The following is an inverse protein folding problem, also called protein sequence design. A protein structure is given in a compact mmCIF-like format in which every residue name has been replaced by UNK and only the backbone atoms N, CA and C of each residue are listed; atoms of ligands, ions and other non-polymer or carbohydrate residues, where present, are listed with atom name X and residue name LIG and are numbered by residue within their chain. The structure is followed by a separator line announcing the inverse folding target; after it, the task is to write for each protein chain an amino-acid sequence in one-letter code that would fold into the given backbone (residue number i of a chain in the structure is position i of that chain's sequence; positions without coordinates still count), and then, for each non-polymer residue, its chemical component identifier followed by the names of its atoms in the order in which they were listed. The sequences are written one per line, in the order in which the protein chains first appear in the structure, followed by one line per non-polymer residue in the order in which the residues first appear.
data_IF_392647864332
#
_entry.id   IF_392647864332
#
_cell.length_a   1.000
_cell.length_b   1.000
_cell.length_c   1.000
_cell.angle_alpha   90.00
_cell.angle_beta   90.00
_cell.angle_gamma   90.00
#
_symmetry.space_group_name_H-M   'P 1'
#
loop_
_entity.id
_entity.type
_entity.pdbx_description
1 polymer ?
#
# COMPACT_ATOMS: atom_id res chain seq x y z
N UNK A 1 -12.17 -29.31 -13.08
CA UNK A 1 -12.76 -28.14 -13.33
C UNK A 1 -13.66 -27.75 -14.56
N UNK A 2 -14.94 -27.69 -14.30
CA UNK A 2 -15.75 -27.20 -16.02
C UNK A 2 -15.51 -26.18 -16.44
N UNK A 3 -15.33 -25.89 -17.23
CA UNK A 3 -14.89 -24.50 -18.47
C UNK A 3 -15.87 -24.02 -19.40
N UNK A 4 -16.32 -22.79 -19.13
CA UNK A 4 -17.24 -22.43 -20.00
C UNK A 4 -17.38 -21.15 -20.47
N UNK A 5 -17.34 -20.74 -21.83
CA UNK A 5 -16.28 -19.93 -22.90
C UNK A 5 -17.55 -18.89 -22.67
N UNK A 6 -17.12 -17.29 -22.40
CA UNK A 6 -18.06 -16.26 -22.64
C UNK A 6 -18.32 -16.28 -24.07
N UNK A 7 -18.38 -16.63 -24.83
CA UNK A 7 -18.40 -16.46 -26.29
C UNK A 7 -19.39 -17.68 -26.82
N UNK A 8 -19.94 -18.51 -25.87
CA UNK A 8 -20.73 -19.63 -25.89
C UNK A 8 -22.09 -19.37 -25.63
N UNK A 9 -22.09 -17.80 -24.32
CA UNK A 9 -22.67 -17.16 -24.25
C UNK A 9 -23.36 -16.17 -24.92
N UNK A 10 -22.85 -15.59 -26.13
CA UNK A 10 -22.55 -14.53 -26.91
C UNK A 10 -21.81 -13.43 -26.75
N UNK A 11 -20.71 -13.17 -25.71
CA UNK A 11 -20.06 -12.11 -25.74
C UNK A 11 -19.23 -12.53 -26.91
N UNK A 12 -19.01 -11.25 -27.86
CA UNK A 12 -18.31 -10.87 -28.90
C UNK A 12 -16.53 -10.80 -29.11
N UNK A 13 -16.01 -10.07 -27.84
CA UNK A 13 -14.79 -10.20 -27.98
C UNK A 13 -14.36 -9.01 -28.93
N UNK A 14 -15.45 -8.03 -29.59
CA UNK A 14 -14.38 -7.56 -30.58
C UNK A 14 -14.12 -6.09 -30.47
N UNK A 15 -13.99 -6.07 -28.28
CA UNK A 15 -13.17 -4.52 -28.50
C UNK A 15 -14.39 -3.46 -28.40
N UNK A 16 -15.54 -3.63 -28.37
CA UNK A 16 -16.65 -2.09 -28.71
C UNK A 16 -18.10 -2.96 -28.23
N UNK A 17 -18.25 -4.09 -27.87
CA UNK A 17 -19.52 -4.46 -27.63
C UNK A 17 -19.48 -4.86 -26.76
N UNK A 18 -20.42 -3.95 -25.65
CA UNK A 18 -20.56 -4.41 -24.26
C UNK A 18 -21.05 -6.04 -24.13
N UNK A 19 -19.88 -6.82 -23.39
CA UNK A 19 -20.48 -8.15 -23.61
C UNK A 19 -20.66 -8.50 -21.90
N UNK A 20 -21.37 -7.33 -21.03
CA UNK A 20 -21.34 -7.35 -19.71
C UNK A 20 -22.73 -8.45 -19.46
N UNK A 21 -23.72 -8.58 -20.21
CA UNK A 21 -24.55 -9.03 -19.95
C UNK A 21 -24.38 -10.86 -20.22
N UNK A 22 -23.37 -10.89 -21.38
CA UNK A 22 -23.24 -12.39 -21.60
C UNK A 22 -22.28 -13.04 -20.67
N UNK A 23 -21.56 -12.24 -20.12
CA UNK A 23 -20.11 -12.38 -19.17
C UNK A 23 -20.87 -12.89 -17.73
N UNK A 24 -21.76 -11.96 -18.00
CA UNK A 24 -22.72 -12.28 -16.30
C UNK A 24 -23.66 -13.71 -16.14
N UNK A 25 -24.31 -14.03 -17.42
CA UNK A 25 -24.58 -15.21 -17.92
C UNK A 25 -24.16 -16.38 -17.70
N UNK A 26 -22.84 -16.19 -18.19
CA UNK A 26 -21.88 -17.52 -18.34
C UNK A 26 -21.03 -17.37 -16.46
N UNK A 27 -21.14 -16.57 -15.81
CA UNK A 27 -20.82 -16.59 -14.61
C UNK A 27 -21.76 -17.24 -13.99
N UNK A 28 -22.71 -17.11 -13.99
CA UNK A 28 -24.41 -17.63 -13.28
C UNK A 28 -24.60 -18.77 -13.49
N UNK A 29 -24.70 -19.53 -14.61
CA UNK A 29 -24.90 -20.72 -15.18
C UNK A 29 -23.34 -21.62 -14.65
N UNK A 30 -21.83 -21.06 -14.70
CA UNK A 30 -21.19 -21.55 -13.93
C UNK A 30 -21.32 -22.15 -12.69
N UNK A 31 -22.07 -21.09 -11.75
CA UNK A 31 -21.95 -21.13 -10.51
C UNK A 31 -23.16 -22.18 -10.29
N UNK A 32 -24.36 -22.27 -11.21
CA UNK A 32 -25.70 -23.22 -11.10
C UNK A 32 -25.12 -24.25 -11.53
N UNK A 33 -24.05 -24.97 -12.05
CA UNK A 33 -23.69 -26.54 -12.70
C UNK A 33 -22.69 -26.47 -11.47
N UNK A 34 -22.65 -26.22 -10.39
CA UNK A 34 -21.28 -26.50 -9.30
C UNK A 34 -19.86 -26.03 -9.92
N UNK A 35 -19.87 -24.72 -10.56
CA UNK A 35 -18.39 -24.26 -10.44
C UNK A 35 -17.65 -24.32 -11.54
N UNK A 36 -16.69 -23.99 -11.58
CA UNK A 36 -16.17 -23.82 -12.66
C UNK A 36 -14.91 -22.55 -13.30
N UNK A 37 -14.32 -22.54 -14.39
CA UNK A 37 -13.56 -21.81 -14.44
C UNK A 37 -14.64 -20.87 -16.33
N UNK A 38 -14.99 -19.91 -15.92
CA UNK A 38 -15.55 -19.03 -17.32
C UNK A 38 -13.83 -18.45 -17.99
N UNK A 39 -14.05 -18.67 -19.28
CA UNK A 39 -12.78 -18.54 -20.31
C UNK A 39 -13.08 -17.06 -21.10
N UNK A 40 -11.82 -16.51 -21.09
CA UNK A 40 -11.86 -14.89 -22.08
C UNK A 40 -10.87 -15.51 -22.87
N UNK A 41 -10.73 -15.61 -24.39
CA UNK A 41 -9.90 -15.78 -25.08
C UNK A 41 -9.95 -15.55 -26.06
N UNK A 42 -9.14 -14.87 -26.89
CA UNK A 42 -8.82 -14.36 -28.38
C UNK A 42 -9.55 -13.08 -28.78
N UNK A 43 -9.21 -12.22 -27.34
CA UNK A 43 -10.74 -10.92 -27.99
C UNK A 43 -10.01 -9.90 -26.91
N UNK A 44 -10.90 -8.79 -27.01
CA UNK A 44 -10.85 -7.90 -26.33
C UNK A 44 -12.38 -7.69 -25.68
N UNK A 45 -12.80 -7.69 -24.51
CA UNK A 45 -14.49 -7.60 -24.07
C UNK A 45 -14.54 -6.84 -23.14
N UNK A 46 -15.18 -5.95 -23.37
CA UNK A 46 -15.34 -4.61 -23.05
C UNK A 46 -16.77 -4.87 -21.94
N UNK A 47 -16.80 -4.78 -20.58
CA UNK A 47 -17.92 -4.74 -19.90
C UNK A 47 -17.85 -3.92 -18.63
N UNK A 48 -18.97 -3.11 -17.97
CA UNK A 48 -19.08 -3.35 -16.98
C UNK A 48 -18.93 -4.18 -15.52
N UNK A 49 -19.83 -3.90 -14.68
CA UNK A 49 -19.60 -4.59 -13.03
C UNK A 49 -19.79 -5.89 -13.48
N UNK A 50 -19.47 -6.98 -13.04
CA UNK A 50 -19.71 -8.04 -13.04
C UNK A 50 -19.92 -8.91 -11.79
N UNK A 51 -20.29 -9.63 -11.08
CA UNK A 51 -20.98 -10.17 -10.26
C UNK A 51 -20.59 -11.88 -10.15
N UNK A 52 -18.95 -11.86 -9.09
CA UNK A 52 -18.49 -13.20 -9.34
C UNK A 52 -18.65 -14.14 -8.24
N UNK A 53 -19.27 -15.20 -8.46
CA UNK A 53 -20.22 -15.92 -7.13
C UNK A 53 -19.34 -16.83 -6.57
N UNK A 54 -20.00 -17.80 -5.61
CA UNK A 54 -18.61 -18.90 -5.05
C UNK A 54 -18.48 -19.87 -6.45
N UNK A 55 -17.26 -20.87 -5.70
CA UNK A 55 -17.15 -21.67 -6.89
C UNK A 55 -16.64 -21.40 -8.42
N UNK A 56 -17.11 -20.06 -8.52
CA UNK A 56 -16.52 -19.46 -10.11
C UNK A 56 -14.89 -18.61 -9.96
N UNK A 57 -14.01 -19.04 -11.24
CA UNK A 57 -12.89 -18.62 -11.27
C UNK A 57 -12.81 -17.85 -13.06
N UNK A 58 -12.88 -16.66 -12.74
CA UNK A 58 -12.56 -15.83 -14.46
C UNK A 58 -10.81 -16.02 -14.76
N UNK A 59 -10.70 -17.40 -15.94
CA UNK A 59 -9.83 -17.63 -16.66
C UNK A 59 -9.15 -16.88 -17.80
N UNK A 60 -8.66 -15.70 -17.97
CA UNK A 60 -8.16 -15.22 -18.84
C UNK A 60 -7.18 -15.36 -19.71
N UNK A 61 -7.26 -16.22 -20.44
CA UNK A 61 -5.89 -16.42 -21.54
C UNK A 61 -4.73 -15.39 -21.95
N UNK A 62 -3.80 -15.81 -22.15
CA UNK A 62 -2.82 -14.99 -22.78
C UNK A 62 -2.96 -14.25 -23.81
N UNK A 63 -4.06 -14.73 -24.66
CA UNK A 63 -4.62 -13.47 -25.79
C UNK A 63 -5.91 -12.69 -25.53
N UNK A 64 -6.36 -12.76 -24.37
CA UNK A 64 -7.97 -11.95 -23.70
C UNK A 64 -7.34 -10.93 -23.21
N UNK A 65 -8.02 -9.69 -23.48
CA UNK A 65 -8.45 -8.42 -22.20
C UNK A 65 -9.58 -8.46 -21.96
N UNK A 66 -9.65 -8.18 -20.70
CA UNK A 66 -10.65 -7.68 -20.45
C UNK A 66 -10.98 -6.01 -20.20
N UNK A 67 -11.57 -5.29 -20.82
CA UNK A 67 -11.53 -3.76 -20.69
C UNK A 67 -12.72 -3.29 -19.93
N UNK A 68 -12.65 -2.24 -19.07
CA UNK A 68 -13.46 -1.34 -18.79
C UNK A 68 -14.33 -0.74 -19.11
N UNK A 69 -15.64 -0.65 -19.54
CA UNK A 69 -16.32 -0.36 -20.05
C UNK A 69 -16.30 1.61 -19.72
N UNK A 70 -16.15 2.70 -20.43
CA UNK A 70 -16.36 3.90 -20.14
C UNK A 70 -17.38 4.90 -19.49
N UNK A 71 -18.61 3.86 -19.62
CA UNK A 71 -19.86 4.64 -19.60
C UNK A 71 -19.88 3.90 -17.72
N UNK A 72 -19.91 5.37 -16.93
CA UNK A 72 -20.25 4.90 -15.40
C UNK A 72 -21.33 4.13 -15.03
N UNK A 73 -22.46 4.55 -15.80
CA UNK A 73 -23.98 4.01 -15.87
C UNK A 73 -23.82 2.32 -15.79
N UNK A 74 -23.24 1.35 -16.35
CA UNK A 74 -22.57 0.14 -16.36
C UNK A 74 -21.87 0.02 -15.06
N UNK A 75 -21.86 0.90 -14.23
CA UNK A 75 -21.17 0.62 -12.90
C UNK A 75 -22.45 0.60 -11.48
N UNK A 76 -23.14 -0.38 -10.93
CA UNK A 76 -24.32 -0.10 -10.14
C UNK A 76 -23.70 0.73 -8.91
N UNK A 77 -24.80 1.25 -7.95
CA UNK A 77 -24.59 1.85 -6.55
C UNK A 77 -24.44 0.78 -5.53
N UNK A 78 -25.03 -0.35 -5.76
CA UNK A 78 -24.92 -1.68 -4.82
C UNK A 78 -23.80 -2.24 -4.82
N UNK A 79 -22.42 -1.44 -5.02
CA UNK A 79 -21.16 -2.69 -4.55
C UNK A 79 -20.37 -1.71 -3.76
N UNK A 80 -21.23 -0.79 -3.41
CA UNK A 80 -20.80 0.56 -2.30
C UNK A 80 -20.26 0.05 -1.42
N UNK A 81 -19.34 -0.33 -0.70
CA UNK A 81 -18.82 -0.42 0.72
C UNK A 81 -17.77 0.46 1.32
N UNK A 82 -17.83 1.67 1.01
CA UNK A 82 -16.70 2.78 1.63
C UNK A 82 -16.40 2.52 3.02
N UNK A 83 -15.23 2.82 3.70
CA UNK A 83 -14.52 2.85 4.69
C UNK A 83 -14.12 4.08 5.06
N UNK A 84 -14.23 5.00 3.88
CA UNK A 84 -13.42 6.51 4.75
C UNK A 84 -14.54 6.99 4.58
N UNK A 85 -14.38 8.17 5.31
CA UNK A 85 -15.16 8.89 5.53
C UNK A 85 -15.11 10.48 4.17
N UNK A 86 -14.73 10.57 3.76
CA UNK A 86 -14.19 11.84 2.75
C UNK A 86 -13.91 11.61 1.17
N UNK A 87 -14.21 9.75 1.26
CA UNK A 87 -14.06 9.31 -0.03
C UNK A 87 -14.80 8.83 -1.02
N UNK A 88 -15.81 9.33 -0.83
CA UNK A 88 -17.57 9.06 -0.85
C UNK A 88 -17.68 8.73 -2.94
N UNK A 89 -16.72 8.85 -3.58
CA UNK A 89 -16.88 8.92 -4.98
C UNK A 89 -16.11 7.36 -4.94
N UNK A 90 -15.23 6.85 -4.09
CA UNK A 90 -14.61 5.71 -4.64
C UNK A 90 -15.36 4.02 -3.97
N UNK A 91 -16.48 4.09 -5.03
CA UNK A 91 -17.62 3.02 -4.25
C UNK A 91 -17.78 1.96 -5.26
N UNK A 92 -17.52 2.19 -6.71
CA UNK A 92 -18.09 1.43 -7.99
C UNK A 92 -16.63 0.05 -8.15
N UNK A 93 -16.74 -0.93 -8.72
CA UNK A 93 -15.89 -1.49 -9.35
C UNK A 93 -16.25 -2.30 -10.50
N UNK A 94 -15.43 -2.90 -11.27
CA UNK A 94 -15.40 -3.73 -12.77
C UNK A 94 -15.87 -5.14 -11.99
N UNK A 95 -14.78 -5.64 -11.00
CA UNK A 95 -15.67 -6.98 -10.91
C UNK A 95 -15.58 -7.09 -9.31
N UNK A 96 -17.06 -7.23 -8.43
CA UNK A 96 -17.50 -7.48 -7.37
C UNK A 96 -17.67 -8.97 -6.96
N UNK A 97 -17.36 -9.55 -5.83
CA UNK A 97 -17.81 -10.30 -5.03
C UNK A 97 -18.34 -10.27 -3.62
N UNK A 98 -19.52 -10.51 -2.90
CA UNK A 98 -19.97 -10.23 -1.63
C UNK A 98 -19.88 -11.88 -0.98
N UNK A 99 -19.89 -12.41 0.37
CA UNK A 99 -19.99 -13.31 0.94
C UNK A 99 -20.12 -14.76 -0.08
N UNK A 100 -18.67 -14.54 -0.50
CA UNK A 100 -18.58 -15.32 -1.50
C UNK A 100 -17.73 -16.20 -1.52
N UNK A 101 -17.33 -17.83 -1.69
CA UNK A 101 -15.82 -18.44 -1.40
C UNK A 101 -15.44 -19.34 -2.53
N UNK A 102 -14.18 -19.95 -2.36
CA UNK A 102 -13.68 -20.57 -3.51
C UNK A 102 -13.37 -20.26 -4.78
N UNK A 103 -13.52 -18.46 -4.89
CA UNK A 103 -13.54 -17.38 -6.45
C UNK A 103 -12.21 -17.43 -6.61
N UNK A 104 -11.72 -16.97 -8.11
CA UNK A 104 -10.63 -15.97 -8.24
C UNK A 104 -10.47 -15.48 -10.15
N UNK A 105 -9.27 -14.80 -10.03
CA UNK A 105 -8.86 -14.24 -11.62
C UNK A 105 -7.53 -15.03 -11.66
N UNK A 106 -8.06 -15.55 -12.85
CA UNK A 106 -6.31 -16.17 -12.84
C UNK A 106 -6.14 -16.18 -14.60
N UNK A 107 -4.77 -16.55 -15.31
CA UNK A 107 -4.38 -16.64 -16.08
C UNK A 107 -3.58 -16.05 -16.73
N UNK A 108 -3.00 -15.99 -17.56
CA UNK A 108 -1.69 -14.95 -18.37
C UNK A 108 -2.42 -13.43 -19.32
N UNK A 109 -3.83 -13.41 -19.14
CA UNK A 109 -4.39 -12.48 -19.75
C UNK A 109 -4.08 -11.07 -19.16
N UNK A 110 -5.28 -10.07 -19.62
CA UNK A 110 -4.96 -8.54 -19.05
C UNK A 110 -6.08 -8.26 -18.46
N UNK A 111 -6.54 -7.62 -17.76
CA UNK A 111 -7.34 -6.53 -16.92
C UNK A 111 -7.16 -5.01 -17.20
N UNK A 112 -7.48 -4.56 -17.84
CA UNK A 112 -7.30 -2.75 -18.29
C UNK A 112 -8.87 -2.61 -17.81
N UNK A 113 -8.32 -1.12 -16.81
CA UNK A 113 -8.94 -0.40 -16.37
C UNK A 113 -9.81 0.64 -16.86
N UNK A 114 -8.95 0.79 -18.32
CA UNK A 114 -9.44 1.91 -18.94
C UNK A 114 -9.39 3.05 -18.70
N UNK A 115 -8.12 3.42 -17.39
CA UNK A 115 -8.00 4.76 -16.56
C UNK A 115 -8.03 5.98 -17.56
N UNK A 116 -7.52 6.19 -18.47
CA UNK A 116 -7.51 7.46 -19.67
C UNK A 116 -8.98 7.86 -20.02
N UNK A 117 -9.92 7.09 -19.66
CA UNK A 117 -11.32 7.20 -20.09
C UNK A 117 -12.08 7.61 -19.15
N UNK A 118 -11.40 7.83 -17.66
CA UNK A 118 -12.55 8.14 -16.23
C UNK A 118 -11.67 9.84 -16.14
N UNK A 119 -11.79 10.63 -16.30
CA UNK A 119 -11.63 11.97 -14.91
C UNK A 119 -11.11 11.51 -13.95
N UNK A 120 -9.70 12.56 -13.64
CA UNK A 120 -9.05 12.91 -12.73
C UNK A 120 -9.35 13.86 -11.40
N UNK A 121 -10.25 15.20 -11.91
CA UNK A 121 -10.26 15.77 -11.02
C UNK A 121 -12.28 16.12 -11.52
N UNK A 122 -13.32 16.55 -10.05
CA UNK A 122 -14.58 16.52 -10.38
C UNK A 122 -15.15 15.80 -9.24
N UNK A 123 -16.89 15.67 -10.02
CA UNK A 123 -17.67 14.96 -8.95
C UNK A 123 -17.31 13.67 -10.10
N UNK A 124 -16.26 12.59 -9.90
CA UNK A 124 -15.91 11.68 -10.79
C UNK A 124 -15.69 10.33 -9.65
N UNK A 125 -17.36 9.68 -9.82
CA UNK A 125 -16.61 8.50 -9.75
C UNK A 125 -16.02 7.37 -10.95
N UNK A 126 -14.85 7.09 -10.15
CA UNK A 126 -13.70 5.90 -10.79
C UNK A 126 -13.92 4.71 -10.72
N UNK A 127 -14.37 3.56 -11.04
CA UNK A 127 -14.66 2.14 -10.64
C UNK A 127 -13.58 1.78 -10.03
N UNK A 128 -12.80 1.14 -9.30
CA UNK A 128 -11.86 0.41 -9.03
C UNK A 128 -11.87 -0.62 -9.61
N UNK A 129 -10.69 -1.73 -9.95
CA UNK A 129 -10.89 -2.96 -10.41
C UNK A 129 -11.37 -4.19 -10.11
N UNK A 130 -11.39 -4.29 -8.92
CA UNK A 130 -11.75 -5.95 -8.02
C UNK A 130 -11.85 -5.32 -6.63
N UNK A 131 -13.05 -5.68 -6.26
CA UNK A 131 -13.76 -5.42 -4.82
C UNK A 131 -13.90 -7.18 -4.33
N UNK A 132 -13.52 -7.66 -3.16
CA UNK A 132 -13.91 -8.77 -2.47
C UNK A 132 -14.47 -8.60 -1.21
N UNK A 133 -15.57 -8.26 -0.84
CA UNK A 133 -15.78 -8.25 0.43
C UNK A 133 -16.55 -9.80 1.02
N UNK A 134 -15.82 -9.86 2.15
CA UNK A 134 -16.40 -11.28 3.09
C UNK A 134 -16.37 -12.62 2.44
N UNK A 135 -15.37 -12.55 1.64
CA UNK A 135 -14.78 -13.69 0.62
C UNK A 135 -14.04 -14.15 1.34
N UNK A 136 -14.01 -15.08 0.88
CA UNK A 136 -12.96 -16.85 1.28
C UNK A 136 -12.08 -17.98 0.31
N UNK A 137 -11.13 -18.15 0.43
CA UNK A 137 -10.35 -18.69 -0.45
C UNK A 137 -10.20 -18.14 -1.93
N UNK A 138 -9.43 -16.80 -1.77
CA UNK A 138 -9.51 -15.90 -3.04
C UNK A 138 -8.29 -16.08 -3.64
N UNK A 139 -8.25 -16.14 -5.23
CA UNK A 139 -7.10 -16.65 -5.91
C UNK A 139 -7.06 -15.70 -6.75
N UNK A 140 -5.99 -14.30 -7.02
CA UNK A 140 -5.52 -13.61 -8.28
C UNK A 140 -4.13 -13.84 -8.79
N UNK A 141 -4.32 -14.91 -9.69
CA UNK A 141 -3.14 -15.80 -10.49
C UNK A 141 -2.43 -15.07 -11.40
N UNK A 142 -1.17 -15.17 -12.01
CA UNK A 142 -0.54 -15.32 -13.19
C UNK A 142 -1.43 -13.98 -14.27
N UNK A 143 -1.45 -12.84 -14.02
CA UNK A 143 -2.44 -11.78 -14.10
C UNK A 143 -1.51 -10.14 -14.66
N UNK A 144 -1.79 -9.57 -15.58
CA UNK A 144 -1.86 -8.22 -15.47
C UNK A 144 -2.79 -7.52 -15.61
N UNK A 145 -2.48 -6.72 -14.38
CA UNK A 145 -3.87 -5.56 -13.91
C UNK A 145 -3.29 -4.46 -14.46
N UNK A 146 -3.77 -3.82 -14.95
CA UNK A 146 -3.25 -2.32 -15.81
C UNK A 146 -3.98 -1.12 -15.80
N UNK A 147 -4.34 -0.14 -16.06
CA UNK A 147 -5.09 1.44 -15.93
C UNK A 147 -5.83 1.25 -15.01
N UNK A 148 -5.71 0.86 -13.84
CA UNK A 148 -6.68 0.98 -12.72
C UNK A 148 -7.24 2.32 -13.10
N UNK A 149 -8.79 2.71 -12.70
CA UNK A 149 -9.03 3.77 -12.55
C UNK A 149 -8.73 5.26 -11.26
N UNK A 150 -8.99 3.43 -9.69
CA UNK A 150 -8.74 3.98 -8.59
C UNK A 150 -8.00 2.82 -8.25
N UNK A 151 -7.88 2.01 -6.85
CA UNK A 151 -7.59 0.89 -6.98
C UNK A 151 -7.83 -0.03 -7.33
N UNK A 152 -6.97 -0.50 -7.69
CA UNK A 152 -6.45 -2.10 -8.19
C UNK A 152 -7.53 -2.86 -7.96
N UNK A 153 -7.17 -2.99 -6.41
CA UNK A 153 -8.36 -4.34 -5.58
C UNK A 153 -8.34 -3.80 -4.35
N UNK A 154 -9.32 -4.13 -3.66
CA UNK A 154 -10.07 -3.75 -1.99
C UNK A 154 -10.38 -5.11 -2.02
N UNK A 155 -9.36 -6.18 -0.93
CA UNK A 155 -10.09 -6.86 -0.66
C UNK A 155 -10.53 -6.62 1.33
N UNK A 156 -11.93 -6.96 1.18
CA UNK A 156 -12.40 -6.14 2.61
C UNK A 156 -12.84 -7.50 3.18
N UNK A 157 -12.82 -7.44 4.68
CA UNK A 157 -13.42 -8.26 5.85
C UNK A 157 -12.82 -10.01 5.10
N UNK A 158 -12.18 -10.37 4.43
CA UNK A 158 -11.95 -11.76 3.81
C UNK A 158 -10.96 -12.33 4.27
N UNK A 159 -10.97 -13.74 4.28
CA UNK A 159 -9.77 -14.46 4.55
C UNK A 159 -9.29 -15.78 3.45
N UNK A 160 -8.20 -16.14 3.93
CA UNK A 160 -7.43 -17.00 3.11
C UNK A 160 -7.17 -16.78 1.42
N UNK A 161 -6.41 -15.58 1.46
CA UNK A 161 -6.42 -15.06 0.13
C UNK A 161 -4.87 -14.92 -1.08
N UNK A 162 -4.69 -15.32 -1.68
CA UNK A 162 -3.20 -15.69 -2.76
C UNK A 162 -3.56 -14.62 -3.77
N UNK A 163 -2.14 -13.84 -3.65
CA UNK A 163 -1.98 -12.75 -4.78
C UNK A 163 -0.53 -13.52 -5.77
N UNK A 164 -0.36 -13.73 -6.47
CA UNK A 164 0.71 -14.81 -6.77
C UNK A 164 0.63 -14.50 -8.35
N UNK A 165 2.39 -13.94 -8.73
CA UNK A 165 2.79 -13.83 -10.12
C UNK A 165 2.12 -12.65 -10.58
N UNK A 166 1.47 -11.85 -10.01
CA UNK A 166 0.83 -10.16 -10.73
C UNK A 166 1.57 -9.33 -11.15
N UNK A 167 1.34 -8.77 -12.59
CA UNK A 167 2.22 -7.29 -13.02
C UNK A 167 0.94 -6.46 -12.67
N UNK A 168 0.98 -5.55 -11.84
CA UNK A 168 0.09 -4.56 -11.63
C UNK A 168 0.98 -3.42 -11.61
N UNK A 169 0.34 -2.55 -12.82
CA UNK A 169 1.21 -1.10 -13.57
C UNK A 169 -0.57 -0.38 -14.10
N UNK A 170 0.02 0.38 -12.79
CA UNK A 170 -0.92 1.70 -12.71
C UNK A 170 0.20 3.72 -12.92
N UNK A 171 -0.39 4.38 -13.56
CA UNK A 171 0.77 5.51 -14.09
C UNK A 171 -0.24 6.56 -14.29
N UNK A 172 -1.13 6.84 -14.27
CA UNK A 172 -1.94 7.43 -14.85
C UNK A 172 -2.96 8.23 -14.49
N UNK A 173 -3.64 7.81 -13.68
CA UNK A 173 -4.74 8.44 -12.47
C UNK A 173 -4.51 8.41 -11.02
N UNK A 174 -4.90 9.64 -10.18
CA UNK A 174 -4.45 9.43 -8.58
C UNK A 174 -5.29 8.11 -8.34
N UNK A 175 -4.91 8.05 -7.05
CA UNK A 175 -5.38 6.50 -6.40
C UNK A 175 -5.17 5.78 -6.74
N UNK A 176 -3.94 4.94 -7.81
CA UNK A 176 -3.49 4.05 -8.48
C UNK A 176 -2.64 2.61 -7.90
N UNK A 177 -3.32 2.64 -6.58
CA UNK A 177 -2.70 1.53 -5.92
C UNK A 177 -3.04 0.02 -6.42
N UNK A 178 -2.07 -0.45 -5.65
CA UNK A 178 -2.07 -2.41 -6.04
C UNK A 178 -3.21 -3.12 -5.26
N UNK A 179 -2.33 -3.55 -4.25
CA UNK A 179 -2.97 -4.48 -3.26
C UNK A 179 -3.21 -4.18 -1.59
N UNK A 180 -4.93 -3.64 -2.10
CA UNK A 180 -5.39 -3.16 -0.38
C UNK A 180 -6.39 -4.08 0.18
N UNK A 181 -6.01 -4.57 1.39
CA UNK A 181 -6.27 -5.14 1.54
C UNK A 181 -6.85 -4.26 3.79
N UNK A 182 -8.10 -5.00 3.42
CA UNK A 182 -8.79 -4.30 5.06
C UNK A 182 -9.69 -5.25 5.97
N UNK A 183 -8.96 -5.59 7.27
CA UNK A 183 -9.33 -6.78 8.41
C UNK A 183 -9.32 -7.92 7.24
N UNK A 184 -8.25 -8.29 6.70
CA UNK A 184 -8.31 -9.17 6.10
C UNK A 184 -7.15 -10.48 7.18
N UNK A 185 -7.58 -12.01 6.82
CA UNK A 185 -6.53 -12.73 7.57
C UNK A 185 -5.78 -13.46 6.61
N UNK A 186 -4.56 -14.67 6.59
CA UNK A 186 -4.25 -15.53 6.15
C UNK A 186 -4.07 -14.54 4.32
N UNK A 187 -3.54 -13.97 3.93
CA UNK A 187 -2.71 -13.21 2.85
C UNK A 187 -1.14 -13.59 2.31
N UNK A 188 -1.32 -14.20 1.33
CA UNK A 188 -0.01 -14.60 0.51
C UNK A 188 0.52 -13.92 -0.69
N UNK A 189 1.07 -13.22 -0.59
CA UNK A 189 1.75 -12.29 -1.40
C UNK A 189 2.82 -12.49 -2.11
N UNK A 190 2.99 -13.23 -3.23
CA UNK A 190 4.64 -14.17 -4.26
C UNK A 190 4.52 -13.57 -5.64
N UNK A 191 5.99 -13.11 -5.83
CA UNK A 191 6.41 -12.87 -7.03
C UNK A 191 5.55 -11.85 -7.71
N UNK A 192 4.99 -10.85 -6.97
CA UNK A 192 4.57 -9.80 -7.59
C UNK A 192 5.55 -8.21 -8.13
N UNK A 193 4.91 -8.21 -9.05
CA UNK A 193 5.71 -6.86 -9.70
C UNK A 193 4.67 -5.24 -9.28
N UNK A 194 4.73 -4.51 -8.64
CA UNK A 194 3.47 -3.36 -8.65
C UNK A 194 4.46 -2.25 -9.17
N UNK A 195 3.68 -1.31 -9.76
CA UNK A 195 4.08 -0.19 -10.34
C UNK A 195 2.58 0.96 -9.82
N UNK A 196 2.37 1.72 -8.83
CA UNK A 196 1.64 2.65 -8.55
C UNK A 196 2.01 4.07 -8.59
N UNK A 197 0.96 5.22 -8.84
CA UNK A 197 0.56 6.30 -8.80
C UNK A 197 0.58 6.84 -7.29
N UNK A 198 -0.17 5.83 -6.03
CA UNK A 198 -0.08 6.11 -4.74
C UNK A 198 0.09 4.24 -4.38
N UNK A 199 0.15 4.51 -2.83
CA UNK A 199 0.29 3.66 -1.90
C UNK A 199 0.26 1.82 -2.63
N UNK A 200 1.07 1.19 -2.94
CA UNK A 200 1.24 -0.14 -3.93
C UNK A 200 1.04 -0.97 -2.99
N UNK A 201 0.85 -0.99 -2.06
CA UNK A 201 0.35 -1.93 -1.12
C UNK A 201 -0.30 -1.71 0.43
N UNK A 202 -1.20 -2.13 0.55
CA UNK A 202 -1.99 -1.53 1.88
C UNK A 202 -2.52 -2.70 2.72
N UNK A 203 -1.77 -2.54 4.17
CA UNK A 203 -2.14 -3.24 5.17
C UNK A 203 -3.02 -2.92 6.16
N UNK A 204 -4.42 -2.33 6.19
CA UNK A 204 -5.47 -1.97 7.03
C UNK A 204 -6.21 -3.01 8.13
N UNK A 205 -6.79 -2.00 8.93
CA UNK A 205 -8.05 -2.37 10.13
C UNK A 205 -8.87 -1.45 10.15
N UNK A 206 -9.57 -1.51 9.56
CA UNK A 206 -10.97 -0.16 9.73
C UNK A 206 -11.66 -0.58 10.63
N UNK A 207 -11.72 -1.97 11.51
CA UNK A 207 -12.93 -2.26 12.71
C UNK A 207 -12.34 -2.89 13.56
N UNK A 208 -13.08 -2.69 14.62
CA UNK A 208 -12.37 -3.79 16.04
C UNK A 208 -12.95 -5.41 15.67
N UNK A 209 -14.06 -5.48 14.58
CA UNK A 209 -14.25 -6.95 14.41
C UNK A 209 -13.70 -7.99 13.32
N UNK A 210 -12.93 -6.68 12.17
CA UNK A 210 -12.33 -7.40 11.59
C UNK A 210 -10.63 -7.19 11.36
N UNK A 211 -10.03 -7.70 12.77
CA UNK A 211 -8.50 -7.62 12.41
C UNK A 211 -7.88 -7.88 11.36
N UNK A 212 -6.34 -7.11 10.84
CA UNK A 212 -5.57 -8.00 9.43
C UNK A 212 -4.51 -8.13 10.58
N UNK A 213 -3.81 -9.73 9.88
CA UNK A 213 -3.27 -10.63 10.47
C UNK A 213 -3.11 -12.01 9.79
N UNK A 214 -1.58 -12.33 10.22
CA UNK A 214 -1.25 -12.95 9.55
C UNK A 214 -0.81 -13.11 7.81
N UNK A 215 -0.17 -11.91 7.55
CA UNK A 215 0.27 -11.83 6.02
C UNK A 215 1.90 -12.20 5.87
N UNK A 216 1.70 -12.77 5.02
CA UNK A 216 3.58 -12.73 3.90
C UNK A 216 3.61 -12.60 2.79
N UNK A 217 4.50 -10.97 2.72
CA UNK A 217 4.93 -10.65 1.40
C UNK A 217 6.15 -11.02 0.94
N UNK A 218 6.21 -11.92 -0.06
CA UNK A 218 7.73 -11.92 -0.55
C UNK A 218 8.05 -11.88 -1.76
N UNK A 219 9.53 -12.44 -2.19
CA UNK A 219 9.95 -11.70 -3.51
C UNK A 219 9.33 -10.60 -4.95
N UNK A 220 8.83 -9.75 -4.11
CA UNK A 220 7.74 -8.58 -5.40
C UNK A 220 8.97 -7.47 -5.52
N UNK A 221 8.78 -6.97 -6.13
CA UNK A 221 9.17 -5.64 -6.65
C UNK A 221 8.17 -4.74 -6.90
N UNK A 222 8.29 -3.50 -6.57
CA UNK A 222 7.83 -2.27 -5.80
C UNK A 222 8.15 -1.04 -6.35
N UNK A 223 7.76 -0.15 -7.27
CA UNK A 223 7.83 1.35 -7.76
C UNK A 223 6.66 2.14 -7.27
N UNK A 224 7.06 3.34 -6.50
CA UNK A 224 5.98 4.00 -6.27
C UNK A 224 5.96 5.95 -6.01
N UNK A 225 5.29 6.19 -6.58
CA UNK A 225 5.03 7.84 -6.11
C UNK A 225 4.84 8.10 -4.84
N UNK A 226 3.71 7.79 -3.83
CA UNK A 226 4.18 7.39 -2.48
C UNK A 226 4.49 6.31 -1.90
N UNK A 227 3.76 5.37 -1.13
CA UNK A 227 4.70 4.47 -0.24
C UNK A 227 4.41 3.01 -1.48
N UNK A 228 5.89 2.05 -1.07
CA UNK A 228 5.75 0.85 -1.61
C UNK A 228 4.72 -0.04 -1.08
N UNK A 229 5.07 0.02 0.59
CA UNK A 229 4.37 -0.69 1.71
C UNK A 229 3.74 -0.05 2.60
N UNK A 230 2.32 0.07 2.96
CA UNK A 230 1.99 0.57 3.99
C UNK A 230 1.39 -0.12 5.01
N UNK A 231 1.20 -0.04 6.27
CA UNK A 231 0.52 -0.55 7.01
C UNK A 231 0.21 0.16 8.70
N UNK A 232 -1.31 0.37 8.18
CA UNK A 232 -1.86 1.28 8.37
C UNK A 232 -2.76 2.49 7.28
N UNK A 233 -2.72 3.86 7.38
CA UNK A 233 -3.28 4.55 8.30
C UNK A 233 -4.39 3.74 8.92
N UNK A 234 -5.69 3.45 8.37
CA UNK A 234 -6.51 2.83 8.80
C UNK A 234 -6.31 1.61 10.07
N UNK A 235 -6.40 1.99 11.03
CA UNK A 235 -6.17 1.06 12.08
C UNK A 235 -6.98 1.81 13.84
N UNK A 236 -8.12 1.66 13.47
CA UNK A 236 -8.91 1.33 14.62
C UNK A 236 -8.80 0.00 15.28
N UNK A 237 -8.78 -0.95 14.33
CA UNK A 237 -8.27 -2.70 14.72
C UNK A 237 -6.76 -3.13 14.79
N UNK A 238 -6.58 -4.32 15.08
CA UNK A 238 -5.94 -4.38 15.17
C UNK A 238 -4.95 -5.17 13.67
N UNK A 239 -3.53 -4.54 13.64
CA UNK A 239 -2.32 -5.11 12.47
C UNK A 239 -1.47 -5.84 12.93
N UNK A 240 -1.50 -7.33 12.87
CA UNK A 240 -0.52 -8.12 13.68
C UNK A 240 -0.42 -9.31 12.63
N UNK A 241 1.13 -9.83 13.23
CA UNK A 241 1.80 -10.86 12.27
C UNK A 241 1.99 -10.60 11.05
N UNK A 242 2.94 -9.94 10.93
CA UNK A 242 2.98 -9.47 9.23
C UNK A 242 4.91 -9.71 9.09
N UNK A 243 5.27 -10.65 7.73
CA UNK A 243 6.61 -10.95 7.37
C UNK A 243 6.25 -10.06 5.95
N UNK A 244 7.62 -9.46 6.01
CA UNK A 244 8.09 -8.82 4.54
C UNK A 244 9.40 -9.50 4.15
N UNK A 245 9.28 -10.13 2.95
CA UNK A 245 10.77 -10.47 2.83
C UNK A 245 11.61 -10.71 1.75
N UNK A 246 12.75 -10.55 1.29
CA UNK A 246 12.80 -10.77 0.05
C UNK A 246 12.37 -10.00 -1.06
N UNK A 247 12.23 -8.53 -0.77
CA UNK A 247 11.57 -7.85 -1.12
C UNK A 247 12.80 -6.83 -2.58
N UNK A 248 12.53 -5.95 -3.48
CA UNK A 248 12.94 -4.89 -4.04
C UNK A 248 12.49 -3.73 -4.37
N UNK A 249 12.76 -2.53 -3.90
CA UNK A 249 12.35 -1.19 -3.59
C UNK A 249 13.14 -0.37 -4.88
N UNK A 250 12.23 0.19 -6.09
CA UNK A 250 13.32 0.66 -6.94
C UNK A 250 12.56 2.42 -7.23
N UNK A 251 12.71 3.47 -7.52
CA UNK A 251 12.05 4.53 -7.31
C UNK A 251 10.77 4.79 -6.50
N UNK A 252 10.71 4.86 -5.49
CA UNK A 252 9.85 5.08 -4.20
C UNK A 252 9.83 6.42 -3.77
N UNK A 253 9.18 7.49 -4.53
CA UNK A 253 9.45 8.98 -4.07
C UNK A 253 9.10 9.36 -2.65
N UNK A 254 8.20 8.50 -2.03
CA UNK A 254 7.86 9.26 -0.86
C UNK A 254 8.37 7.78 0.32
N UNK A 255 7.62 7.14 0.68
CA UNK A 255 7.81 5.70 2.00
C UNK A 255 8.33 4.84 1.19
N UNK A 256 9.52 4.10 1.59
CA UNK A 256 9.51 2.16 1.63
C UNK A 256 8.51 1.61 2.33
N UNK A 257 9.30 1.29 3.45
CA UNK A 257 7.70 0.57 4.28
C UNK A 257 7.59 1.68 5.02
N UNK A 258 6.06 1.40 5.42
CA UNK A 258 5.37 2.65 5.89
C UNK A 258 4.65 2.27 6.94
N UNK A 259 4.69 3.15 8.55
CA UNK A 259 3.88 2.11 9.55
C UNK A 259 3.35 3.07 10.11
N UNK A 260 2.01 3.37 10.16
CA UNK A 260 1.18 4.06 10.85
C UNK A 260 0.08 3.52 11.63
N UNK A 261 0.72 3.49 13.32
CA UNK A 261 -1.06 3.59 14.18
C UNK A 261 -1.56 4.66 14.53
N UNK A 262 -2.72 5.10 13.73
CA UNK A 262 -2.85 6.71 14.08
C UNK A 262 -4.40 6.78 14.45
N UNK A 263 -4.93 5.54 14.69
CA UNK A 263 -6.70 5.35 14.86
C UNK A 263 -7.06 4.72 16.08
N UNK A 264 -6.16 4.79 17.22
CA UNK A 264 -6.00 3.70 17.89
C UNK A 264 -5.81 2.54 18.85
N UNK A 265 -5.92 1.81 17.66
CA UNK A 265 -5.90 0.28 17.65
C UNK A 265 -4.02 0.23 17.65
N UNK A 266 -3.60 -1.27 17.57
CA UNK A 266 -2.38 -1.72 17.79
C UNK A 266 -2.02 -2.33 16.53
N UNK A 267 -0.44 -1.86 16.25
CA UNK A 267 -0.01 -2.33 15.32
C UNK A 267 1.91 -3.21 15.90
N UNK A 268 1.49 -4.84 15.81
CA UNK A 268 2.05 -5.39 16.20
C UNK A 268 2.74 -6.39 15.80
N UNK A 269 3.54 -6.87 15.98
CA UNK A 269 4.53 -8.67 15.20
C UNK A 269 4.84 -8.08 14.09
N UNK A 270 5.82 -7.12 13.92
CA UNK A 270 6.10 -7.10 12.38
C UNK A 270 7.48 -7.62 11.77
N UNK A 271 8.07 -8.13 10.99
CA UNK A 271 8.77 -8.80 10.95
C UNK A 271 9.38 -8.68 9.20
N UNK A 272 10.03 -7.57 8.80
CA UNK A 272 10.55 -6.74 7.72
C UNK A 272 12.31 -7.27 7.82
N UNK A 273 12.65 -8.14 6.68
CA UNK A 273 13.70 -8.67 6.49
C UNK A 273 13.91 -8.94 4.76
N UNK A 274 15.32 -8.66 4.22
CA UNK A 274 16.18 -9.17 3.18
C UNK A 274 15.83 -8.35 2.44
N UNK A 275 15.81 -7.28 2.51
CA UNK A 275 15.02 -5.96 1.68
C UNK A 275 16.23 -5.16 0.37
N UNK A 276 16.46 -4.77 -0.68
CA UNK A 276 16.98 -4.21 -1.55
C UNK A 276 16.37 -2.71 -1.47
N UNK A 277 16.46 -1.55 -1.58
CA UNK A 277 16.20 -0.28 -1.86
C UNK A 277 17.18 0.55 -2.50
N UNK A 278 16.51 0.96 -3.57
CA UNK A 278 17.49 1.64 -4.38
C UNK A 278 16.44 3.12 -5.00
N UNK A 279 16.56 4.20 -4.26
CA UNK A 279 15.96 5.62 -4.94
C UNK A 279 15.09 5.36 -3.85
N UNK A 280 14.94 5.41 -2.53
CA UNK A 280 13.82 5.35 -1.86
C UNK A 280 14.21 6.87 -1.13
N UNK A 281 13.01 7.19 -0.73
CA UNK A 281 13.16 9.14 -0.10
C UNK A 281 13.32 8.56 1.16
N UNK A 282 12.11 7.99 1.92
CA UNK A 282 12.03 7.47 3.36
C UNK A 282 11.98 6.33 3.10
N UNK A 283 13.24 5.47 3.12
CA UNK A 283 13.00 3.57 3.41
C UNK A 283 12.22 2.89 4.55
N UNK A 284 12.07 3.74 5.64
CA UNK A 284 11.35 3.24 6.38
C UNK A 284 10.84 4.41 6.98
N UNK A 285 9.21 4.21 7.58
CA UNK A 285 8.62 5.43 8.29
C UNK A 285 8.09 5.01 9.18
N UNK A 286 8.15 4.90 10.72
CA UNK A 286 7.20 4.30 11.28
C UNK A 286 6.58 5.92 12.06
N UNK A 287 5.12 5.71 12.68
CA UNK A 287 4.98 6.78 13.49
C UNK A 287 3.42 6.67 14.19
N UNK A 288 3.80 6.62 15.84
CA UNK A 288 2.43 6.17 16.59
C UNK A 288 1.68 7.14 17.18
N UNK A 289 0.66 7.80 16.51
CA UNK A 289 -0.09 8.74 17.19
C UNK A 289 -1.76 8.67 16.81
N UNK A 290 -3.05 9.60 17.29
CA UNK A 290 -3.72 9.27 17.08
C UNK A 290 -4.37 10.84 16.19
N UNK A 291 -3.93 10.87 15.11
CA UNK A 291 -4.07 11.57 13.40
C UNK A 291 -4.28 12.96 13.68
N UNK A 292 -2.95 13.65 13.38
CA UNK A 292 -2.75 15.09 13.54
C UNK A 292 -3.31 16.33 12.76
N UNK A 293 -4.51 15.82 11.62
CA UNK A 293 -5.10 17.07 11.36
C UNK A 293 -6.60 17.15 11.02
N UNK A 294 -7.22 15.64 11.42
CA UNK A 294 -8.80 15.48 11.73
C UNK A 294 -8.62 13.90 12.61
N UNK A 295 -10.07 13.91 12.69
CA UNK A 295 -10.42 13.07 14.04
C UNK A 295 -9.57 11.41 13.66
N UNK A 296 -9.87 11.34 11.92
CA UNK A 296 -9.30 9.92 11.32
C UNK A 296 -9.94 9.73 10.00
N UNK A 297 -9.61 8.35 9.63
CA UNK A 297 -10.03 8.37 8.08
C UNK A 297 -11.14 7.38 7.48
N UNK A 298 -10.98 6.51 8.87
CA UNK A 298 -12.01 5.79 8.92
C UNK A 298 -13.67 5.28 9.58
N UNK A 299 -14.62 5.26 8.34
CA UNK A 299 -16.11 5.29 9.10
C UNK A 299 -16.40 4.70 10.58
N UNK A 300 -17.12 5.10 11.10
CA UNK A 300 -17.11 5.44 12.62
C UNK A 300 -16.50 5.93 13.67
N UNK A 301 -15.32 6.84 13.59
CA UNK A 301 -14.72 7.25 14.21
C UNK A 301 -15.47 8.77 14.26
N UNK A 302 -15.83 8.97 15.73
CA UNK A 302 -16.79 10.34 16.10
C UNK A 302 -15.85 11.34 16.87
N UNK A 303 -14.54 10.74 16.76
CA UNK A 303 -13.72 11.59 17.74
C UNK A 303 -12.38 11.39 17.81
N UNK A 304 -11.44 12.20 18.05
CA UNK A 304 -9.97 11.43 18.29
C UNK A 304 -9.81 10.53 19.04
N UNK A 305 -9.32 9.26 18.82
CA UNK A 305 -9.02 8.43 19.77
C UNK A 305 -7.99 8.15 20.73
N UNK A 306 -8.11 7.58 21.89
CA UNK A 306 -6.78 7.45 22.91
C UNK A 306 -5.70 7.25 21.51
N UNK A 307 -4.06 7.52 21.60
CA UNK A 307 -2.95 6.93 20.98
C UNK A 307 -3.63 5.13 21.45
N UNK A 308 -3.01 5.04 20.16
CA UNK A 308 -2.25 3.28 19.90
C UNK A 308 -1.74 2.79 21.02
N UNK A 309 -1.26 1.53 20.09
CA UNK A 309 0.29 1.18 20.76
C UNK A 309 1.01 0.32 19.30
N UNK A 310 2.11 0.64 19.49
CA UNK A 310 2.97 -0.14 18.54
C UNK A 310 3.86 -0.78 19.04
N UNK A 311 4.10 -2.30 19.00
CA UNK A 311 5.35 -3.31 19.71
C UNK A 311 5.73 -4.32 18.86
N UNK A 312 6.82 -4.74 19.10
CA UNK A 312 7.52 -5.82 18.82
C UNK A 312 8.13 -5.75 17.04
N UNK A 313 8.56 -4.80 16.70
CA UNK A 313 9.06 -4.52 14.99
C UNK A 313 9.98 -4.47 14.85
N UNK A 314 10.87 -5.62 14.02
CA UNK A 314 12.11 -6.02 13.68
C UNK A 314 11.62 -5.82 12.03
N UNK A 315 13.54 -4.63 11.48
CA UNK A 315 13.81 -4.47 10.25
C UNK A 315 15.71 -5.26 10.45
N UNK A 316 15.56 -6.17 9.72
CA UNK A 316 16.83 -6.86 8.96
C UNK A 316 17.03 -7.16 7.51
N UNK A 317 18.93 -6.87 7.59
CA UNK A 317 19.43 -7.64 6.73
C UNK A 317 18.73 -6.44 5.41
N UNK A 318 18.68 -5.38 5.58
CA UNK A 318 18.24 -4.47 4.40
C UNK A 318 19.54 -3.27 3.78
N UNK A 319 19.65 -3.44 2.64
CA UNK A 319 20.90 -2.32 2.16
C UNK A 319 19.66 -1.38 1.01
N UNK A 320 19.99 -0.39 1.11
CA UNK A 320 19.53 1.02 0.88
C UNK A 320 20.48 1.75 0.30
N UNK A 321 20.36 2.30 -0.90
CA UNK A 321 21.55 3.32 -1.68
C UNK A 321 20.64 4.37 -2.30
N UNK A 322 20.82 5.09 -2.66
CA UNK A 322 20.14 6.29 -3.25
C UNK A 322 21.60 6.59 -4.70
N UNK A 323 20.94 7.09 -5.73
CA UNK A 323 22.26 7.75 -6.40
C UNK A 323 21.99 9.10 -6.95
N UNK A 324 22.13 9.72 -7.98
CA UNK A 324 22.12 11.16 -8.58
C UNK A 324 21.02 11.48 -8.48
N UNK A 325 19.54 10.40 -9.17
CA UNK A 325 17.96 10.76 -9.22
C UNK A 325 17.66 11.33 -8.05
N UNK A 326 18.37 10.81 -6.49
CA UNK A 326 18.11 11.37 -4.97
C UNK A 326 18.16 13.00 -5.15
N UNK A 327 18.94 13.04 -5.86
CA UNK A 327 19.18 14.58 -5.87
C UNK A 327 18.18 15.76 -6.33
N UNK A 328 17.26 15.24 -7.14
CA UNK A 328 15.97 15.87 -7.55
C UNK A 328 14.89 15.82 -6.75
N UNK A 329 13.88 16.78 -6.84
CA UNK A 329 12.44 17.03 -6.46
C UNK A 329 11.48 16.04 -7.03
N UNK A 330 10.80 15.30 -6.77
CA UNK A 330 10.34 14.16 -6.98
C UNK A 330 8.34 14.63 -6.96
N UNK A 331 7.76 14.57 -7.93
CA UNK A 331 6.00 15.07 -7.55
C UNK A 331 5.25 14.05 -7.98
N UNK A 332 4.36 13.90 -7.60
CA UNK A 332 2.72 13.36 -7.79
C UNK A 332 1.86 14.05 -8.90
N UNK A 333 2.19 13.64 -10.19
CA UNK A 333 2.09 14.42 -11.41
C UNK A 333 2.78 16.03 -10.93
N UNK A 334 1.81 17.08 -10.91
CA UNK A 334 2.48 18.58 -11.41
C UNK A 334 3.14 18.91 -9.96
N UNK A 335 2.10 19.30 -9.01
CA UNK A 335 2.75 20.21 -7.71
C UNK A 335 2.89 19.67 -6.69
N UNK A 336 2.53 18.14 -6.63
CA UNK A 336 2.26 17.54 -5.05
C UNK A 336 3.60 16.86 -4.95
N UNK A 337 4.21 17.75 -4.14
CA UNK A 337 5.81 16.74 -3.49
C UNK A 337 6.03 15.82 -2.90
N UNK A 338 6.63 14.76 -3.86
CA UNK A 338 6.63 13.56 -3.00
C UNK A 338 7.71 13.01 -2.17
N UNK A 339 8.99 13.56 -2.74
CA UNK A 339 10.03 13.37 -2.27
C UNK A 339 11.19 14.53 -2.49
N UNK A 340 12.08 15.31 -1.88
CA UNK A 340 12.78 16.03 -2.01
C UNK A 340 14.32 15.42 -1.34
N UNK A 341 15.35 16.26 -1.45
CA UNK A 341 16.83 15.97 -1.17
C UNK A 341 16.64 16.12 1.02
N UNK A 342 15.53 17.30 0.69
CA UNK A 342 15.55 17.67 2.51
C UNK A 342 14.80 16.23 3.08
N UNK A 343 13.95 15.69 2.21
CA UNK A 343 12.94 14.28 3.04
C UNK A 343 13.82 13.08 3.76
N UNK A 344 15.03 12.74 3.14
CA UNK A 344 15.69 11.65 3.29
C UNK A 344 15.69 11.26 4.32
N UNK A 345 16.22 10.45 4.89
CA UNK A 345 16.54 9.16 6.15
C UNK A 345 15.09 8.40 6.59
N UNK A 346 15.79 7.60 7.23
CA UNK A 346 14.77 6.69 8.25
C UNK A 346 13.86 7.67 9.16
N UNK A 347 13.45 7.21 9.46
CA UNK A 347 11.82 8.23 10.30
C UNK A 347 11.19 7.34 11.29
N UNK A 348 11.60 7.32 12.67
CA UNK A 348 10.61 6.89 13.45
C UNK A 348 10.07 7.66 14.35
N UNK A 349 8.76 7.99 14.81
CA UNK A 349 8.41 8.94 15.96
C UNK A 349 7.42 8.54 16.49
N UNK A 350 6.76 8.91 17.25
CA UNK A 350 5.77 8.46 18.67
C UNK A 350 5.71 9.71 19.66
N UNK A 351 4.30 9.70 20.09
CA UNK A 351 3.99 10.51 21.35
C UNK A 351 5.48 10.17 22.30
N UNK A 352 5.42 11.72 23.15
CA UNK A 352 6.12 11.35 24.45
C UNK A 352 5.60 10.05 25.25
N UNK A 353 4.56 10.22 25.49
CA UNK A 353 3.62 9.68 26.68
C UNK A 353 3.18 7.99 26.04
N UNK A 354 3.40 7.66 24.77
CA UNK A 354 3.30 6.42 24.37
C UNK A 354 4.08 5.71 23.46
N UNK A 355 5.07 5.42 23.78
CA UNK A 355 6.67 5.38 23.36
C UNK A 355 6.05 3.68 22.73
N UNK A 356 7.03 3.85 21.38
CA UNK A 356 6.89 2.33 20.73
C UNK A 356 7.81 1.48 21.47
N UNK A 357 6.97 0.36 21.45
CA UNK A 357 7.76 -1.15 22.37
C UNK A 357 8.56 -1.89 21.49
N UNK A 358 10.00 -2.22 21.99
CA UNK A 358 10.62 -2.94 21.39
C UNK A 358 10.60 -3.23 19.19
N UNK A 359 11.81 -2.20 19.35
CA UNK A 359 11.84 -1.67 18.20
C UNK A 359 13.36 -2.16 17.84
N UNK A 360 13.36 -3.33 17.08
CA UNK A 360 15.10 -4.10 16.63
C UNK A 360 15.20 -3.30 14.69
N UNK A 361 16.19 -2.58 14.82
CA UNK A 361 17.09 -2.49 13.62
C UNK A 361 18.49 -3.30 13.62
N UNK A 362 18.68 -4.24 12.56
CA UNK A 362 19.71 -4.98 12.48
C UNK A 362 20.27 -5.28 11.35
N UNK A 363 21.96 -4.70 11.25
CA UNK A 363 22.44 -5.05 9.74
C UNK A 363 21.65 -4.46 8.92
N UNK A 364 21.49 -2.93 8.84
CA UNK A 364 21.10 -2.08 8.01
C UNK A 364 22.65 -1.63 6.63
N UNK A 365 22.42 -1.18 5.52
CA UNK A 365 23.77 -0.51 5.20
C UNK A 365 22.69 0.24 4.46
N UNK A 366 23.26 2.18 5.10
CA UNK A 366 22.55 2.83 4.28
C UNK A 366 23.40 4.12 3.55
N UNK A 367 23.89 3.67 2.07
CA UNK A 367 24.36 4.99 1.45
C UNK A 367 23.06 5.97 0.64
N UNK A 368 23.04 6.85 1.77
CA UNK A 368 22.51 8.58 1.04
C UNK A 368 23.50 9.33 0.25
N UNK A 369 22.33 9.88 -0.80
CA UNK A 369 23.16 10.76 -1.90
C UNK A 369 23.83 12.10 -0.69
N UNK A 370 23.33 12.37 0.52
CA UNK A 370 23.39 13.62 1.08
C UNK A 370 23.57 14.78 0.38
N UNK A 371 24.36 16.03 0.72
CA UNK A 371 24.13 17.45 0.50
C UNK A 371 22.80 18.38 0.96
N UNK A 372 22.31 18.10 1.65
CA UNK A 372 21.50 19.26 2.49
C UNK A 372 22.31 19.65 3.52
N UNK A 373 21.92 20.74 3.21
CA UNK A 373 22.46 22.42 4.70
C UNK A 373 21.44 22.11 5.78
N UNK A 374 22.45 21.90 7.42
CA UNK A 374 21.32 22.11 8.70
C UNK A 374 20.67 23.55 8.36
N UNK A 375 21.04 24.31 7.23
CA UNK A 375 20.18 26.00 7.50
C UNK A 375 19.30 25.56 6.44
N UNK A 376 19.03 24.54 5.94
CA UNK A 376 17.86 24.43 4.70
C UNK A 376 16.63 23.69 5.48
N UNK A 377 16.69 23.63 6.60
CA UNK A 377 15.73 22.66 7.97
C UNK A 377 15.50 23.48 8.39
N UNK A 378 13.85 23.33 8.90
CA UNK A 378 13.92 24.11 10.33
C UNK A 378 14.51 23.64 11.68
N UNK A 379 14.53 24.84 12.46
CA UNK A 379 15.92 24.25 13.83
C UNK A 379 14.67 23.88 14.65
N UNK A 380 13.38 23.88 14.93
CA UNK A 380 11.99 23.33 15.50
C UNK A 380 11.79 21.86 15.02
N UNK A 381 11.89 21.39 15.56
CA UNK A 381 11.35 19.68 15.46
C UNK A 381 10.07 19.63 15.67
N UNK A 382 8.93 19.29 15.10
CA UNK A 382 7.60 19.40 15.67
C UNK A 382 6.81 18.01 16.51
N UNK A 383 6.47 18.35 18.03
CA UNK A 383 6.27 17.25 18.49
C UNK A 383 4.84 16.50 18.17
N UNK A 384 5.47 14.81 18.51
CA UNK A 384 3.89 14.28 17.97
C UNK A 384 2.87 14.71 19.07
N UNK A 385 1.92 15.57 19.25
CA UNK A 385 1.08 15.55 20.15
C UNK A 385 -0.03 14.62 20.38
N UNK A 386 -0.79 14.53 21.47
CA UNK A 386 -2.32 13.82 21.77
C UNK A 386 -3.16 15.24 21.38
N UNK A 387 -3.62 14.82 20.12
CA UNK A 387 -4.75 15.13 19.77
C UNK A 387 -6.00 15.30 20.43
N UNK A 388 -6.14 14.44 21.46
CA UNK A 388 -6.97 14.62 22.41
C UNK A 388 -7.39 16.41 23.17
N UNK A 389 -5.87 17.05 23.57
CA UNK A 389 -5.38 17.87 24.50
C UNK A 389 -5.47 19.43 23.18
N UNK A 390 -5.33 20.43 24.21
CA UNK A 390 -4.87 21.68 23.28
C UNK A 390 -3.54 21.57 23.32
N UNK A 391 -2.72 21.99 21.77
CA UNK A 391 -1.26 21.98 21.49
C UNK A 391 -0.97 23.46 21.32
N UNK A 392 -0.12 23.73 21.60
CA UNK A 392 0.87 25.45 21.28
C UNK A 392 1.42 25.39 19.49
N UNK A 393 1.47 24.65 18.71
CA UNK A 393 1.96 24.25 17.79
C UNK A 393 0.90 24.21 16.91
N UNK A 394 1.13 24.49 15.32
CA UNK A 394 0.51 23.78 14.36
C UNK A 394 1.07 22.73 13.68
N UNK A 395 0.41 21.31 14.16
CA UNK A 395 0.35 20.09 13.36
C UNK A 395 0.01 20.66 12.09
N UNK A 396 0.11 19.47 11.42
CA UNK A 396 0.08 19.33 10.03
C UNK A 396 -0.37 17.35 9.80
N UNK A 397 -0.53 16.94 8.35
CA UNK A 397 -0.76 15.58 7.84
C UNK A 397 0.43 14.91 8.83
N UNK A 398 -0.37 13.93 9.01
CA UNK A 398 0.60 12.62 9.12
C UNK A 398 2.00 12.26 9.22
N UNK A 399 2.66 12.59 7.77
CA UNK A 399 3.65 12.89 6.98
C UNK A 399 4.46 13.83 7.25
N UNK A 400 4.20 15.12 8.09
CA UNK A 400 4.73 16.28 8.43
C UNK A 400 6.00 15.47 9.59
N UNK A 401 6.88 16.22 9.45
CA UNK A 401 7.23 17.48 8.77
C UNK A 401 8.24 17.01 7.22
N UNK A 402 7.47 17.32 6.39
CA UNK A 402 7.94 17.38 5.13
C UNK A 402 9.62 17.48 5.02
N UNK A 403 10.29 17.39 5.87
CA UNK A 403 12.05 17.37 5.84
C UNK A 403 12.51 16.60 7.01
N UNK A 404 14.09 16.41 6.86
CA UNK A 404 14.93 15.43 8.45
C UNK A 404 15.92 16.32 8.85
N UNK A 405 16.35 16.49 10.05
CA UNK A 405 16.97 17.31 10.64
C UNK A 405 18.26 16.31 10.42
N UNK A 406 18.53 15.17 10.08
CA UNK A 406 19.36 14.15 9.76
C UNK A 406 19.51 13.55 8.47
N UNK A 407 20.61 13.21 8.62
CA UNK A 407 21.08 12.48 6.90
C UNK A 407 20.99 11.13 7.08
N UNK A 408 20.54 10.01 7.97
CA UNK A 408 20.38 8.74 8.15
C UNK A 408 19.00 8.90 8.58
N UNK A 409 19.24 8.77 10.14
CA UNK A 409 17.60 8.33 11.22
C UNK A 409 17.47 9.08 12.40
N UNK A 410 16.16 9.69 12.57
CA UNK A 410 15.83 10.21 13.56
C UNK A 410 14.62 9.18 14.17
N UNK A 411 15.24 8.76 15.43
CA UNK A 411 14.55 7.76 16.20
C UNK A 411 14.08 8.23 18.09
N UNK A 412 12.74 8.91 17.85
CA UNK A 412 12.16 9.09 18.67
C UNK A 412 11.35 8.25 19.56
N UNK A 413 11.25 8.43 20.85
CA UNK A 413 10.29 7.61 21.54
C UNK A 413 10.04 6.42 21.97
N UNK A 414 10.86 5.57 21.80
CA UNK A 414 10.79 4.27 22.14
C UNK A 414 11.69 3.55 23.08
N UNK A 415 10.94 2.71 23.46
CA UNK A 415 11.25 2.03 25.07
C UNK A 415 11.70 0.70 24.02
N UNK A 416 12.83 -0.01 24.31
CA UNK A 416 13.72 -0.83 24.47
C UNK A 416 14.27 -0.91 23.03
N UNK A 417 14.74 -0.15 22.49
CA UNK A 417 15.64 -0.06 21.25
C UNK A 417 16.71 -0.32 21.19
N UNK A 418 16.62 -1.19 20.02
CA UNK A 418 18.38 -1.55 19.77
C UNK A 418 18.80 -1.75 18.04
N UNK A 419 19.50 -1.00 18.24
CA UNK A 419 20.41 -0.49 17.08
C UNK A 419 21.88 -1.70 16.48
N UNK A 420 21.73 -2.55 15.69
CA UNK A 420 23.00 -3.60 15.96
C UNK A 420 23.42 -3.76 14.46
N UNK A 421 24.95 -3.45 14.18
CA UNK A 421 25.07 -3.29 12.70
C UNK A 421 24.90 -2.79 11.69
N UNK A 422 24.86 -1.25 12.10
CA UNK A 422 24.35 -0.50 11.07
C UNK A 422 25.58 0.22 10.44
N UNK A 423 25.67 0.28 9.32
CA UNK A 423 26.27 1.17 8.36
C UNK A 423 26.17 2.12 7.64
N UNK A 424 26.24 3.56 7.66
CA UNK A 424 26.26 4.83 7.11
C UNK A 424 27.22 5.36 6.19
N UNK A 425 26.65 5.85 5.21
CA UNK A 425 27.43 6.57 3.98
C UNK A 425 26.98 7.35 3.59
N UNK A 426 27.29 8.26 3.12
CA UNK A 426 26.92 9.91 2.68
C UNK A 426 28.26 9.91 1.24
N UNK A 427 27.39 9.84 0.51
CA UNK A 427 27.99 10.00 -1.30
C UNK A 427 28.64 11.66 -1.29
N UNK A 428 27.89 12.37 -1.03
CA UNK A 428 28.19 14.08 -0.54
C UNK A 428 27.95 14.37 0.85
N UNK A 429 28.97 15.37 0.89
CA UNK A 429 29.01 16.25 2.61
C UNK A 429 27.84 16.84 2.89
N UNK A 430 27.12 16.21 3.76
CA UNK A 430 25.72 16.94 4.43
C UNK A 430 26.01 17.61 5.68
N UNK A 431 25.30 18.84 6.09
CA UNK A 431 25.68 19.38 7.59
C UNK A 431 24.95 18.92 8.39
N UNK A 432 23.50 18.34 7.90
CA UNK A 432 23.00 17.80 9.30
C UNK A 432 23.35 16.78 9.86
N UNK A 433 22.84 16.88 11.43
CA UNK A 433 23.51 15.12 11.78
C UNK A 433 23.14 14.42 11.15
N UNK A 434 24.05 13.31 11.11
CA UNK A 434 24.08 11.94 10.96
C UNK A 434 23.17 11.19 11.15
N UNK A 435 22.79 10.95 12.70
CA UNK A 435 21.54 10.20 13.14
C UNK A 435 21.46 11.20 14.68
N UNK A 436 19.92 10.78 14.89
CA UNK A 436 19.22 11.41 16.39
C UNK A 436 18.61 10.43 16.96
N UNK A 437 18.96 10.17 18.27
CA UNK A 437 17.95 8.82 19.39
C UNK A 437 17.57 9.93 20.23
N UNK A 438 16.28 10.24 20.52
CA UNK A 438 15.64 11.18 21.36
C UNK A 438 14.59 10.28 21.88
N UNK A 439 14.80 10.75 23.66
CA UNK A 439 13.49 9.99 23.97
C UNK A 439 13.52 8.27 24.28
N UNK A 440 14.39 7.36 24.08
CA UNK A 440 14.41 6.42 23.64
C UNK A 440 15.21 5.50 24.81
N UNK A 441 14.76 4.93 25.39
CA UNK A 441 15.27 3.42 26.47
C UNK A 441 16.56 2.63 25.45
N UNK A 442 17.82 2.84 25.09
CA UNK A 442 18.73 2.02 24.43
C UNK A 442 19.24 0.89 24.87
N UNK A 443 18.60 -0.31 24.31
CA UNK A 443 18.76 -1.86 25.00
C UNK A 443 20.74 -1.84 24.54
N UNK A 444 20.76 -1.73 22.87
CA UNK A 444 21.91 -1.98 22.31
C UNK A 444 22.14 -0.66 21.15
N UNK A 445 23.16 -0.39 20.65
CA UNK A 445 24.07 0.73 19.74
C UNK A 445 25.11 0.65 19.28
N UNK A 446 25.11 -0.15 18.12
CA UNK A 446 26.56 -1.01 17.39
C UNK A 446 26.06 0.07 15.73
N UNK A 447 26.64 1.28 15.23
CA UNK A 447 26.65 2.08 14.13
C UNK A 447 28.36 2.49 14.22
N UNK A 448 28.26 2.31 12.82
CA UNK A 448 29.67 2.81 12.30
C UNK A 448 29.34 3.72 10.55
N UNK A 449 30.11 4.18 10.57
CA UNK A 449 29.78 5.54 10.06
C UNK A 449 30.86 5.67 8.74
N UNK A 450 31.03 5.53 7.48
CA UNK A 450 32.12 5.59 6.70
C UNK A 450 32.15 7.09 5.61
N UNK A 451 33.41 7.53 6.58
CA UNK A 451 34.29 8.52 5.67
C UNK A 451 34.62 8.35 4.76
N UNK A 452 34.15 9.56 3.51
CA UNK A 452 34.46 9.49 2.18
C UNK A 452 35.90 9.35 1.98
N UNK A 453 36.43 9.52 2.82
CA UNK A 453 38.36 10.00 2.48
C UNK A 453 38.76 8.54 1.90
N UNK A 454 38.09 7.61 2.19
CA UNK A 454 38.44 6.01 2.29
C UNK A 454 38.22 5.48 0.90
N UNK A 455 38.86 5.80 -0.28
CA UNK A 455 39.27 5.17 -1.36
C UNK A 455 40.14 6.03 -1.95
#
# INVERSE_FOLDING_TARGET
MALYKVTEFGAKGDGQTVDTVAIQATIDYCHEHGGGQVAFAQGTFVMGTVFLKSNVYLHIDASATILANPDISDYPDHVHYNRYVNETEMDKCLIYAEDAMNIGLIGLGRIDGNAEAFPNEGSIYRPMMVRFLRCQHIHLKDLRLHNSTAWTTAFLDSENIWCENLDINNSKRYNGDGLDFDGCQYVFITNCKIKGTDDNLCLQSSSTAYPMRHVHITNCYFTSICAAIRIGLKSIGTISNVTISNCTFENVWREGVKIECTEGGQITDIMVKGLVMRNVRRPIFVLLNNRLDRIGSSVGLTKVPEIGTMARIHFSDIMMTDDEEMTNTHYRFTDDVMGEPSFNGIRVDANTDYPIQDLTMNQLMYTSIGGVTATAVDKQYPQVWDMRYDHPEQVSENYFPNWSRTTFFDIRHVDRLVLSRIRLRALRPDSRDSYLITGCNVLAQDIVEIENNSL
#
